data_IF_699642776457
#
_entry.id   IF_699642776457
#
_cell.length_a   1.000
_cell.length_b   1.000
_cell.length_c   1.000
_cell.angle_alpha   90.00
_cell.angle_beta   90.00
_cell.angle_gamma   90.00
#
_symmetry.space_group_name_H-M   'P 1'
#
loop_
_entity.id
_entity.type
_entity.pdbx_description
1 polymer ?
#
# COMPACT_ATOMS: atom_id res chain seq x y z
N UNK A 1 0.73 -4.69 26.42
CA UNK A 1 0.27 -3.80 24.89
C UNK A 1 1.43 -2.98 24.00
N UNK A 2 2.05 -2.58 24.31
CA UNK A 2 3.29 -2.47 23.43
C UNK A 2 3.79 -3.32 22.58
N UNK A 3 3.89 -4.50 22.63
CA UNK A 3 4.11 -5.59 21.89
C UNK A 3 3.28 -4.92 20.35
N UNK A 4 1.79 -5.04 20.65
CA UNK A 4 0.96 -5.33 19.56
C UNK A 4 1.10 -3.27 18.79
N UNK A 5 1.68 -2.87 19.28
CA UNK A 5 1.87 -1.22 18.95
C UNK A 5 2.95 -1.35 17.97
N UNK A 6 4.28 -1.87 18.55
CA UNK A 6 5.68 -2.21 17.84
C UNK A 6 4.92 -2.92 16.44
N UNK A 7 4.33 -3.79 16.43
CA UNK A 7 3.97 -4.72 15.33
C UNK A 7 3.04 -4.35 14.33
N UNK A 8 2.48 -2.89 14.56
CA UNK A 8 1.54 -2.51 13.73
C UNK A 8 2.31 -1.55 12.81
N UNK A 9 3.52 -0.54 13.83
CA UNK A 9 4.15 0.35 13.29
C UNK A 9 4.90 -0.34 11.98
N UNK A 10 5.64 -1.32 12.78
CA UNK A 10 6.61 -2.34 11.58
C UNK A 10 5.48 -2.72 9.90
N UNK A 11 4.45 -2.93 10.60
CA UNK A 11 3.50 -3.40 9.49
C UNK A 11 3.30 -2.31 8.53
N UNK A 12 3.18 -1.21 9.16
CA UNK A 12 3.04 0.21 8.20
C UNK A 12 4.10 0.71 8.12
N UNK A 13 5.36 0.47 8.42
CA UNK A 13 6.58 0.72 7.57
C UNK A 13 6.55 -0.45 6.04
N UNK A 14 6.52 -1.66 6.56
CA UNK A 14 6.79 -2.48 5.26
C UNK A 14 5.64 -2.28 4.05
N UNK A 15 3.56 -2.20 4.86
CA UNK A 15 3.10 -1.39 3.39
C UNK A 15 3.52 -0.28 2.97
N UNK A 16 4.21 0.70 3.51
CA UNK A 16 4.70 1.92 2.96
C UNK A 16 5.98 1.68 1.82
N UNK A 17 6.80 0.63 2.18
CA UNK A 17 7.55 0.37 1.06
C UNK A 17 6.91 -0.95 0.14
N UNK A 18 6.54 -1.42 0.15
CA UNK A 18 5.62 -2.14 -0.68
C UNK A 18 4.76 -1.40 -1.85
N UNK A 19 3.90 0.02 -1.26
CA UNK A 19 3.26 0.87 -2.09
C UNK A 19 4.62 1.65 -2.87
N UNK A 20 5.79 1.78 -2.14
CA UNK A 20 6.76 2.89 -2.95
C UNK A 20 7.78 1.57 -4.22
N UNK A 21 7.59 0.15 -3.84
CA UNK A 21 8.10 -0.93 -4.86
C UNK A 21 7.47 -0.99 -6.08
N UNK A 22 5.52 -0.86 -5.83
CA UNK A 22 4.91 -0.88 -6.70
C UNK A 22 5.05 0.50 -7.92
N UNK A 23 5.12 1.52 -7.04
CA UNK A 23 5.31 2.54 -7.79
C UNK A 23 6.77 2.86 -8.67
N UNK A 24 7.81 2.43 -8.01
CA UNK A 24 8.82 2.34 -9.03
C UNK A 24 8.63 1.49 -10.30
N UNK A 25 7.78 -0.25 -10.34
CA UNK A 25 7.78 -0.50 -11.42
C UNK A 25 6.68 0.38 -12.57
N UNK A 26 5.60 0.86 -12.01
CA UNK A 26 4.48 1.07 -12.53
C UNK A 26 4.04 2.86 -12.52
N UNK A 27 5.63 3.71 -12.31
CA UNK A 27 5.73 4.89 -13.07
C UNK A 27 5.58 5.18 -14.68
N UNK A 28 6.37 4.07 -15.06
CA UNK A 28 6.52 4.30 -16.93
C UNK A 28 5.00 3.90 -17.06
N UNK A 29 3.92 3.62 -16.63
CA UNK A 29 2.89 3.22 -16.84
C UNK A 29 1.92 4.49 -16.29
N UNK A 30 2.22 5.75 -15.92
CA UNK A 30 1.38 6.59 -15.14
C UNK A 30 0.75 5.87 -13.83
N UNK A 31 0.74 4.49 -13.78
CA UNK A 31 -0.15 3.81 -12.46
C UNK A 31 0.37 3.93 -11.37
N UNK A 32 0.15 5.12 -10.71
CA UNK A 32 1.15 5.53 -9.21
C UNK A 32 -0.38 5.41 -8.45
N UNK A 33 -0.05 4.62 -7.17
CA UNK A 33 -1.10 4.68 -5.70
C UNK A 33 -0.32 5.53 -4.95
N UNK A 34 -0.99 6.74 -4.40
CA UNK A 34 -0.58 7.50 -3.62
C UNK A 34 -0.53 7.00 -2.54
N UNK A 35 1.06 7.65 -1.98
CA UNK A 35 1.28 6.83 -0.40
C UNK A 35 0.75 7.89 0.73
N UNK A 36 -0.15 7.53 1.24
CA UNK A 36 -0.83 8.64 1.99
C UNK A 36 -1.72 7.75 3.26
N UNK A 37 -2.31 8.27 4.90
CA UNK A 37 -2.93 7.52 5.85
C UNK A 37 -3.50 6.62 4.90
N UNK A 38 -4.72 7.10 3.93
CA UNK A 38 -5.78 6.28 3.96
C UNK A 38 -4.97 4.73 3.15
N UNK A 39 -4.38 4.80 1.88
CA UNK A 39 -4.21 3.90 1.09
C UNK A 39 -3.06 2.87 2.02
N UNK A 40 -2.10 3.28 2.94
CA UNK A 40 -1.35 2.49 3.46
C UNK A 40 -2.28 1.82 4.78
N UNK A 41 -3.17 3.08 5.42
CA UNK A 41 -3.77 2.28 6.38
C UNK A 41 -5.17 1.03 6.25
N UNK A 42 -5.32 1.10 4.59
CA UNK A 42 -5.89 -0.04 4.19
C UNK A 42 -5.72 -1.05 3.51
N UNK A 43 -3.96 -1.33 3.49
CA UNK A 43 -3.20 -2.20 2.81
C UNK A 43 -2.58 -2.69 4.65
N UNK A 44 -2.42 -1.82 5.33
CA UNK A 44 -2.61 -2.72 6.72
C UNK A 44 -3.53 -3.09 7.25
N UNK A 45 -4.90 -2.41 7.11
CA UNK A 45 -5.89 -3.18 7.42
C UNK A 45 -6.21 -4.86 6.80
N UNK A 46 -5.98 -5.12 5.32
CA UNK A 46 -6.20 -5.76 4.68
C UNK A 46 -5.09 -6.62 3.75
N UNK A 47 -3.93 -5.82 4.22
CA UNK A 47 -2.79 -6.56 3.69
C UNK A 47 -2.67 -6.98 2.41
N UNK A 48 -1.97 -7.40 1.43
CA UNK A 48 -1.64 -7.89 0.35
C UNK A 48 -2.94 -7.70 -0.84
N UNK A 49 -3.96 -8.53 -0.27
CA UNK A 49 -5.73 -8.26 -1.34
C UNK A 49 -5.64 -6.81 -1.50
N UNK A 50 -5.46 -5.84 -0.69
CA UNK A 50 -5.41 -4.97 -0.68
C UNK A 50 -5.12 -4.01 -1.96
N UNK A 51 -3.85 -4.47 -2.12
CA UNK A 51 -2.47 -3.89 -3.22
C UNK A 51 -3.18 -4.63 -4.20
N UNK A 52 -3.32 -5.45 -4.51
CA UNK A 52 -4.02 -6.35 -5.89
C UNK A 52 -5.32 -5.29 -5.73
N UNK A 53 -6.01 -4.83 -5.55
CA UNK A 53 -7.62 -4.61 -5.44
C UNK A 53 -7.15 -3.05 -6.22
N UNK A 54 -6.48 -2.34 -5.50
CA UNK A 54 -6.03 -1.09 -5.40
C UNK A 54 -5.17 -0.64 -7.12
N UNK A 55 -4.26 -1.59 -7.12
CA UNK A 55 -4.10 -1.92 -8.82
C UNK A 55 -5.09 -2.05 -10.00
N UNK A 56 -6.22 -3.48 -9.98
CA UNK A 56 -6.94 -3.58 -10.66
C UNK A 56 -8.11 -2.15 -10.71
N UNK A 57 -8.30 -1.14 -9.70
CA UNK A 57 -9.21 -0.24 -9.40
C UNK A 57 -8.29 0.71 -10.49
N UNK A 58 -6.58 1.24 -10.14
CA UNK A 58 -5.99 2.16 -11.43
C UNK A 58 -6.13 1.76 -12.49
N UNK A 59 -6.19 -0.03 -12.87
CA UNK A 59 -6.04 0.16 -14.20
C UNK A 59 -7.47 0.20 -15.45
N UNK A 60 -8.69 0.29 -14.03
CA UNK A 60 -10.04 -0.04 -14.92
C UNK A 60 -10.60 1.47 -14.64
N UNK A 61 -9.94 2.44 -13.97
CA UNK A 61 -10.62 3.64 -13.90
C UNK A 61 -9.87 4.70 -15.02
N UNK A 62 -8.89 4.12 -15.04
CA UNK A 62 -7.49 4.93 -15.76
C UNK A 62 -7.24 4.30 -16.71
#
# INVERSE_FOLDING_TARGET
MLKKFLVLFKKVIYNTFLIYCYNLFAISLNLIIPINVITVGLLTIFGYPMLISLIVILILVY
#
